data_IF_711910775109
#
_entry.id   IF_711910775109
#
_cell.length_a   1.000
_cell.length_b   1.000
_cell.length_c   1.000
_cell.angle_alpha   90.00
_cell.angle_beta   90.00
_cell.angle_gamma   90.00
#
_symmetry.space_group_name_H-M   'P 1'
#
loop_
_entity.id
_entity.type
_entity.pdbx_description
1 polymer ?
#
# COMPACT_ATOMS: atom_id res chain seq x y z
N UNK A 1 9.55 -10.66 -17.87
CA UNK A 1 8.60 -9.61 -16.91
C UNK A 1 7.86 -9.27 -17.64
N UNK A 2 6.44 -9.00 -17.06
CA UNK A 2 5.51 -8.59 -17.80
C UNK A 2 5.15 -6.88 -17.88
N UNK A 3 6.22 -6.23 -16.60
CA UNK A 3 5.68 -5.05 -16.49
C UNK A 3 7.44 -4.11 -15.85
N UNK A 4 7.78 -3.17 -16.55
CA UNK A 4 9.10 -2.45 -15.57
C UNK A 4 8.61 -1.66 -14.38
N UNK A 5 7.19 -1.31 -14.31
CA UNK A 5 6.87 -0.26 -13.28
C UNK A 5 5.35 -0.70 -12.73
N UNK A 6 5.50 -0.69 -11.56
CA UNK A 6 4.11 -1.28 -11.16
C UNK A 6 3.49 0.34 -10.21
N UNK A 7 2.39 0.45 -10.46
CA UNK A 7 1.74 1.88 -9.71
C UNK A 7 0.11 0.91 -8.93
N UNK A 8 0.42 0.70 -7.90
CA UNK A 8 -0.37 0.36 -6.71
C UNK A 8 -1.75 1.05 -6.07
N UNK A 9 -2.61 1.37 -6.57
CA UNK A 9 -3.73 2.22 -6.21
C UNK A 9 -4.98 2.17 -5.47
N UNK A 10 -5.65 2.79 -4.77
CA UNK A 10 -6.71 2.74 -3.43
C UNK A 10 -7.63 3.83 -3.42
N UNK A 11 -8.82 3.46 -3.95
CA UNK A 11 -9.76 4.77 -4.17
C UNK A 11 -9.84 5.38 -5.05
N UNK A 12 -9.00 5.03 -6.47
CA UNK A 12 -9.12 6.20 -7.41
C UNK A 12 -7.67 7.05 -7.03
N UNK A 13 -6.38 6.89 -5.89
CA UNK A 13 -5.13 7.26 -5.40
C UNK A 13 -4.41 6.19 -6.42
N UNK A 14 -2.90 7.04 -6.23
CA UNK A 14 -1.97 6.23 -6.76
C UNK A 14 -1.38 6.36 -5.24
N UNK A 15 -1.10 4.95 -4.58
CA UNK A 15 -0.41 5.46 -3.10
C UNK A 15 1.22 4.59 -3.27
N UNK A 16 1.19 3.83 -4.02
CA UNK A 16 2.90 3.42 -4.35
C UNK A 16 3.02 3.17 -5.76
N UNK A 17 4.33 3.30 -6.44
CA UNK A 17 4.61 3.58 -7.60
C UNK A 17 6.20 2.98 -7.42
N UNK A 18 6.74 2.52 -8.45
CA UNK A 18 8.49 2.13 -8.75
C UNK A 18 8.10 0.83 -9.41
N UNK A 19 9.75 0.05 -9.46
CA UNK A 19 9.60 -0.74 -10.51
C UNK A 19 9.17 -1.95 -9.75
N UNK A 20 9.04 -3.05 -11.15
CA UNK A 20 8.20 -4.38 -10.49
C UNK A 20 8.82 -4.68 -9.28
N UNK A 21 10.10 -4.99 -9.35
CA UNK A 21 10.95 -5.24 -8.30
C UNK A 21 11.23 -4.29 -6.74
N UNK A 22 10.84 -3.27 -6.88
CA UNK A 22 10.92 -2.17 -5.90
C UNK A 22 9.56 -2.75 -4.90
N UNK A 23 8.58 -2.33 -5.60
CA UNK A 23 6.89 -2.93 -5.37
C UNK A 23 6.70 -3.94 -5.01
N UNK A 24 6.99 -5.28 -6.09
CA UNK A 24 6.73 -6.46 -5.45
C UNK A 24 7.99 -6.96 -4.36
N UNK A 25 8.66 -6.68 -4.12
CA UNK A 25 9.57 -7.43 -3.18
C UNK A 25 9.80 -6.58 -1.71
N UNK A 26 9.77 -5.35 -1.95
CA UNK A 26 9.85 -4.21 -1.28
C UNK A 26 9.04 -3.60 -0.46
N UNK A 27 7.20 -3.81 -0.18
CA UNK A 27 6.65 -2.87 -0.65
C UNK A 27 6.78 -1.81 0.76
N UNK A 28 6.33 -0.33 0.44
CA UNK A 28 6.51 0.32 1.44
C UNK A 28 4.60 0.77 2.31
N UNK A 29 3.92 0.87 1.53
CA UNK A 29 2.32 1.26 1.60
C UNK A 29 1.46 0.08 2.30
N UNK A 30 1.23 -0.10 3.53
CA UNK A 30 0.64 -1.09 4.03
C UNK A 30 -0.59 -1.59 3.02
N UNK A 31 -1.25 -0.71 2.67
CA UNK A 31 -2.44 -1.77 1.59
C UNK A 31 -1.19 -2.68 0.68
N UNK A 32 -0.23 -1.98 -0.13
CA UNK A 32 0.32 -3.02 -1.16
C UNK A 32 1.21 -4.12 -0.49
N UNK A 33 1.49 -3.90 0.85
CA UNK A 33 2.07 -5.01 1.91
C UNK A 33 0.81 -6.43 1.86
N UNK A 34 -0.48 -5.69 2.40
CA UNK A 34 -1.62 -6.25 2.65
C UNK A 34 -1.84 -6.96 0.97
N UNK A 35 -2.01 -6.19 0.11
CA UNK A 35 -2.76 -6.73 -0.99
C UNK A 35 -1.30 -8.56 -1.42
N UNK A 36 0.09 -8.11 -1.39
CA UNK A 36 0.80 -9.23 -1.83
C UNK A 36 1.22 -10.27 -0.57
N UNK A 37 0.87 -9.80 0.42
CA UNK A 37 0.71 -11.16 1.83
C UNK A 37 -0.65 -12.23 1.07
N UNK A 38 -1.61 -11.68 0.63
CA UNK A 38 -2.65 -12.88 -0.38
C UNK A 38 -2.39 -13.30 -1.64
N UNK A 39 -0.92 -12.73 -2.40
CA UNK A 39 -0.37 -13.72 -3.42
C UNK A 39 -0.17 -14.84 -3.01
N UNK A 40 -0.55 -16.09 -3.51
CA UNK A 40 -0.20 -17.21 -3.06
C UNK A 40 1.47 -17.72 -3.33
N UNK A 41 2.08 -18.22 -2.77
CA UNK A 41 3.29 -18.58 -3.41
C UNK A 41 3.81 -19.97 -3.72
N UNK A 42 4.37 -20.42 -5.12
CA UNK A 42 4.50 -21.67 -5.65
C UNK A 42 5.07 -22.79 -5.20
N UNK A 43 5.76 -22.26 -4.23
CA UNK A 43 6.87 -23.12 -2.83
C UNK A 43 5.87 -23.69 -1.65
N UNK A 44 4.64 -23.87 -2.04
CA UNK A 44 3.62 -24.21 -0.89
C UNK A 44 3.76 -23.24 0.13
N UNK A 45 4.83 -22.78 0.40
CA UNK A 45 4.38 -21.98 1.81
C UNK A 45 3.56 -21.04 2.26
N UNK A 46 3.16 -20.89 3.16
CA UNK A 46 2.01 -19.79 3.56
C UNK A 46 2.67 -18.72 4.30
N UNK A 47 2.59 -17.13 3.35
CA UNK A 47 2.94 -16.33 4.03
C UNK A 47 2.15 -15.58 5.35
N UNK A 48 2.54 -14.96 5.88
CA UNK A 48 1.45 -14.45 6.94
C UNK A 48 0.17 -13.44 6.14
N UNK A 49 -0.67 -13.96 6.20
CA UNK A 49 -1.85 -13.24 5.84
C UNK A 49 -2.60 -12.24 6.66
N UNK A 50 -2.01 -11.35 6.13
CA UNK A 50 -2.84 -9.50 6.31
C UNK A 50 -3.99 -8.99 6.58
N UNK A 51 -4.98 -9.12 7.21
CA UNK A 51 -6.36 -9.58 7.27
C UNK A 51 -6.21 -8.08 7.34
N UNK A 52 -7.34 -7.01 6.26
CA UNK A 52 -7.46 -6.20 6.47
C UNK A 52 -9.09 -6.16 7.14
N UNK A 53 -9.06 -5.32 7.71
CA UNK A 53 -10.44 -5.27 8.59
C UNK A 53 -10.70 -4.09 8.45
N UNK A 54 -12.36 -3.59 9.02
CA UNK A 54 -13.67 -2.65 8.52
C UNK A 54 -14.09 -2.80 6.70
N UNK A 55 -14.58 -2.53 6.82
CA UNK A 55 -15.32 -2.59 5.49
C UNK A 55 -14.38 -1.55 4.62
N UNK A 56 -14.99 -1.73 2.92
CA UNK A 56 -14.49 -1.20 1.77
C UNK A 56 -15.03 0.29 1.66
N UNK A 57 -14.80 1.29 1.90
CA UNK A 57 -15.22 2.48 1.50
C UNK A 57 -15.74 3.17 0.03
N UNK A 58 -16.82 3.37 0.01
CA UNK A 58 -17.58 4.04 -1.05
C UNK A 58 -16.44 4.62 -2.34
N UNK A 59 -16.42 4.22 -3.23
CA UNK A 59 -15.75 5.26 -4.03
C UNK A 59 -16.15 6.67 -4.66
N UNK A 60 -17.29 6.61 -4.50
CA UNK A 60 -18.43 8.12 -4.61
C UNK A 60 -18.45 9.11 -3.79
N UNK A 61 -17.81 8.36 -2.98
CA UNK A 61 -17.90 9.18 -0.88
C UNK A 61 -16.32 8.67 -0.48
N UNK A 62 -15.27 8.79 -1.11
CA UNK A 62 -13.77 8.91 -0.34
C UNK A 62 -14.06 9.03 0.84
N UNK A 63 -12.98 8.29 1.92
CA UNK A 63 -12.54 8.87 3.24
C UNK A 63 -12.23 10.74 2.89
N UNK A 64 -11.96 11.36 3.69
CA UNK A 64 -11.23 12.17 3.58
C UNK A 64 -9.46 12.05 4.27
N UNK A 65 -8.89 12.40 3.98
CA UNK A 65 -7.62 12.45 4.12
C UNK A 65 -7.18 10.83 3.44
N UNK A 66 -6.48 10.34 4.04
CA UNK A 66 -5.71 9.31 3.66
C UNK A 66 -6.74 7.93 3.22
N UNK A 67 -7.19 8.06 1.75
CA UNK A 67 -8.38 6.73 1.82
C UNK A 67 -8.29 5.74 2.01
N UNK A 68 -7.15 5.17 2.58
CA UNK A 68 -6.79 3.59 3.31
C UNK A 68 -6.75 3.51 4.45
N UNK A 69 -6.93 4.98 5.42
CA UNK A 69 -7.22 5.37 6.49
C UNK A 69 -8.41 4.63 7.59
N UNK A 70 -9.65 4.53 6.99
CA UNK A 70 -10.44 3.23 8.09
C UNK A 70 -10.28 1.54 7.73
N UNK A 71 -8.96 1.47 6.98
CA UNK A 71 -7.81 -0.27 7.24
C UNK A 71 -7.26 -0.05 7.33
N UNK A 72 -6.45 0.81 7.61
CA UNK A 72 -4.66 0.59 7.67
C UNK A 72 -4.99 0.82 9.58
N UNK A 73 -4.03 -0.31 10.12
CA UNK A 73 -3.90 -0.56 11.08
C UNK A 73 -2.76 0.54 11.49
N UNK A 74 -2.20 1.14 10.71
CA UNK A 74 -1.27 1.99 11.08
C UNK A 74 -2.14 3.65 10.71
N UNK A 75 -2.94 3.56 11.16
CA UNK A 75 -3.79 4.93 11.04
C UNK A 75 -4.12 6.17 12.03
N UNK A 76 -3.25 6.65 12.13
CA UNK A 76 -3.41 7.69 13.32
C UNK A 76 -4.12 8.92 12.84
N UNK A 77 -4.34 10.01 13.84
CA UNK A 77 -5.82 10.97 13.02
C UNK A 77 -4.86 11.80 12.28
N UNK A 78 -3.93 12.18 11.94
CA UNK A 78 -3.02 12.69 10.69
C UNK A 78 -3.91 12.12 9.52
N UNK A 79 -3.68 10.94 9.18
CA UNK A 79 -3.94 10.36 8.38
C UNK A 79 -5.49 10.09 8.03
N UNK A 80 -6.41 11.06 8.78
CA UNK A 80 -7.62 10.67 8.87
C UNK A 80 -8.16 12.13 8.45
N UNK A 81 -7.35 13.04 8.31
CA UNK A 81 -7.65 14.54 8.30
C UNK A 81 -6.90 14.86 6.81
N UNK A 82 -5.51 14.43 6.35
CA UNK A 82 -4.53 15.13 5.86
C UNK A 82 -4.10 13.83 4.72
N UNK A 83 -4.46 14.26 2.84
CA UNK A 83 -3.53 13.22 2.36
C UNK A 83 -2.09 13.33 2.80
N UNK A 84 -1.21 11.96 2.41
CA UNK A 84 0.20 12.08 2.66
C UNK A 84 0.65 12.81 1.48
N UNK A 85 1.92 13.70 1.99
CA UNK A 85 2.67 13.92 0.69
C UNK A 85 3.14 12.41 0.18
N UNK A 86 3.99 13.05 -1.24
CA UNK A 86 4.83 12.00 -1.61
C UNK A 86 6.23 11.87 -1.20
N UNK A 87 6.56 10.84 -0.85
CA UNK A 87 7.96 10.02 -0.12
C UNK A 87 8.69 9.62 -1.23
N UNK A 88 10.00 9.56 -1.63
CA UNK A 88 10.61 9.12 -2.80
C UNK A 88 11.56 7.97 -1.41
N UNK A 89 11.70 6.97 -1.61
CA UNK A 89 12.06 6.04 -1.18
C UNK A 89 13.60 4.85 -1.81
N UNK A 90 13.66 5.67 -3.37
CA UNK A 90 14.55 5.61 -4.40
C UNK A 90 14.46 6.56 -5.54
N UNK A 91 14.97 6.58 -6.35
CA UNK A 91 14.80 7.13 -8.04
C UNK A 91 13.51 6.93 -8.52
N UNK A 92 12.86 5.49 -8.31
CA UNK A 92 11.80 5.09 -8.57
C UNK A 92 10.67 5.27 -7.82
N UNK A 93 11.11 4.46 -6.81
CA UNK A 93 9.92 4.00 -5.63
C UNK A 93 9.25 5.54 -4.80
N UNK A 94 8.08 5.66 -5.18
CA UNK A 94 7.16 6.63 -4.53
C UNK A 94 6.09 6.45 -3.59
N UNK A 95 6.09 6.90 -2.74
CA UNK A 95 4.68 6.44 -1.96
C UNK A 95 4.05 7.56 -1.31
N UNK A 96 3.11 7.30 -0.54
CA UNK A 96 1.93 8.24 -0.32
C UNK A 96 1.53 7.30 0.78
N UNK A 97 2.64 8.11 1.97
CA UNK A 97 1.96 7.61 3.75
C UNK A 97 2.77 7.97 4.69
N UNK A 98 2.03 8.78 5.64
CA UNK A 98 2.27 9.21 6.49
C UNK A 98 3.14 8.27 7.77
N UNK A 99 2.94 6.45 7.64
CA UNK A 99 3.49 5.88 7.77
C UNK A 99 3.97 4.59 7.56
N UNK A 100 4.84 4.80 6.31
CA UNK A 100 5.26 4.06 5.20
C UNK A 100 5.80 2.57 6.17
N UNK A 101 5.71 1.26 5.99
CA UNK A 101 6.19 0.11 6.78
C UNK A 101 8.15 0.66 6.02
N UNK A 102 8.36 -0.55 6.99
CA UNK A 102 9.74 -1.28 6.56
C UNK A 102 9.72 -2.14 5.33
N UNK A 103 10.75 -2.36 4.40
CA UNK A 103 10.67 -3.70 3.52
C UNK A 103 10.74 -4.98 4.52
N UNK A 104 10.36 -5.57 3.98
CA UNK A 104 10.72 -6.86 4.96
C UNK A 104 11.94 -7.64 4.21
N UNK A 105 12.95 -7.78 5.12
CA UNK A 105 14.15 -8.22 4.74
C UNK A 105 14.52 -9.84 4.41
#
# INVERSE_FOLDING_TARGET
>A
YLAHEVCVMYLGRIVERGTADEVLRAPRHPYTQALLSAVPRMDGRQREFIRLEGDLPSPAHPPQGCHFAPRCRYAETICRENYPPASNFSASQVVHCFFPIKAAN
#
